data_IF_530695044797
#
_entry.id   IF_530695044797
#
_cell.length_a   1.000
_cell.length_b   1.000
_cell.length_c   1.000
_cell.angle_alpha   90.00
_cell.angle_beta   90.00
_cell.angle_gamma   90.00
#
_symmetry.space_group_name_H-M   'P 1'
#
loop_
_entity.id
_entity.type
_entity.pdbx_description
1 polymer ?
#
# COMPACT_ATOMS: atom_id res chain seq x y z
N UNK A 1 -25.76 19.13 -15.21
CA UNK A 1 -25.37 19.65 -13.95
C UNK A 1 -25.74 18.33 -12.20
N UNK A 2 -25.08 17.73 -12.56
CA UNK A 2 -25.33 16.27 -11.27
C UNK A 2 -24.71 17.64 -10.51
N UNK A 3 -25.42 17.57 -9.18
CA UNK A 3 -25.46 17.86 -7.69
C UNK A 3 -23.76 17.52 -7.13
N UNK A 4 -23.03 18.36 -6.58
CA UNK A 4 -22.08 18.09 -5.64
C UNK A 4 -22.69 16.83 -4.25
N UNK A 5 -22.48 15.39 -5.16
CA UNK A 5 -22.01 14.49 -3.57
C UNK A 5 -21.11 14.79 -3.11
N UNK A 6 -21.34 16.10 -1.94
CA UNK A 6 -20.22 16.70 -1.27
C UNK A 6 -20.51 15.93 0.03
N UNK A 7 -21.65 15.92 0.59
CA UNK A 7 -21.81 15.35 2.01
C UNK A 7 -22.50 13.74 1.44
N UNK A 8 -21.61 12.82 2.44
CA UNK A 8 -22.53 11.27 2.53
C UNK A 8 -23.92 11.20 2.94
N UNK A 9 -25.18 10.39 2.43
CA UNK A 9 -25.60 10.38 3.07
C UNK A 9 -27.15 10.23 3.99
N UNK A 10 -27.44 10.50 4.98
CA UNK A 10 -27.76 11.11 6.38
C UNK A 10 -27.86 9.27 6.77
N UNK A 11 -28.07 7.92 6.13
CA UNK A 11 -28.46 6.89 6.48
C UNK A 11 -26.65 6.34 6.44
N UNK A 12 -25.71 6.78 5.28
CA UNK A 12 -24.34 6.66 5.69
C UNK A 12 -23.42 6.93 6.62
N UNK A 13 -23.65 7.97 7.50
CA UNK A 13 -23.34 8.84 8.47
C UNK A 13 -23.94 8.22 9.82
N UNK A 14 -24.93 7.44 9.55
CA UNK A 14 -25.48 7.23 11.06
C UNK A 14 -24.84 5.59 10.91
N UNK A 15 -24.53 5.02 10.27
CA UNK A 15 -23.86 3.30 9.98
C UNK A 15 -22.48 3.78 10.01
N UNK A 16 -21.76 4.48 9.61
CA UNK A 16 -20.66 4.98 10.28
C UNK A 16 -20.80 5.52 12.02
N UNK A 17 -21.22 6.47 12.30
CA UNK A 17 -21.29 6.69 13.67
C UNK A 17 -21.68 5.32 14.86
N UNK A 18 -22.67 4.77 14.30
CA UNK A 18 -23.23 3.18 14.69
C UNK A 18 -21.82 2.56 14.81
N UNK A 19 -21.13 2.28 13.50
CA UNK A 19 -19.78 1.35 13.58
C UNK A 19 -18.98 1.72 14.99
N UNK A 20 -18.61 2.91 15.15
CA UNK A 20 -17.56 3.79 15.60
C UNK A 20 -17.95 3.23 17.21
N UNK A 21 -19.33 3.49 17.21
CA UNK A 21 -20.05 3.36 18.83
C UNK A 21 -20.20 2.50 19.18
N UNK A 22 -20.45 1.06 18.21
CA UNK A 22 -20.33 -0.01 18.86
C UNK A 22 -18.48 -0.81 18.91
N UNK A 23 -17.40 -0.20 18.29
CA UNK A 23 -16.56 -0.29 18.28
C UNK A 23 -15.94 0.44 19.70
N UNK A 24 -16.25 1.41 20.65
CA UNK A 24 -15.77 2.11 21.50
C UNK A 24 -16.09 1.53 22.49
N UNK A 25 -17.88 1.16 22.62
CA UNK A 25 -18.07 0.71 24.23
C UNK A 25 -17.77 -0.98 23.67
N UNK A 26 -18.16 -1.79 23.13
CA UNK A 26 -17.66 -2.90 23.22
C UNK A 26 -15.88 -3.08 23.31
N UNK A 27 -15.27 -2.31 22.62
CA UNK A 27 -13.71 -2.66 22.70
C UNK A 27 -13.28 -1.51 24.37
N UNK A 28 -14.41 -1.40 24.94
CA UNK A 28 -14.41 -0.08 26.08
C UNK A 28 -13.26 0.44 25.94
N UNK A 29 -13.15 1.29 24.96
CA UNK A 29 -12.05 2.74 24.71
C UNK A 29 -12.24 3.93 25.36
N UNK A 30 -11.63 4.43 25.97
CA UNK A 30 -12.47 5.72 27.01
C UNK A 30 -12.30 6.50 26.21
N UNK A 31 -11.75 6.74 24.76
CA UNK A 31 -11.78 7.65 23.08
C UNK A 31 -11.50 6.88 22.40
N UNK A 32 -12.24 7.00 21.16
CA UNK A 32 -12.29 6.66 19.75
C UNK A 32 -12.42 7.95 18.64
N UNK A 33 -11.64 7.99 18.11
CA UNK A 33 -12.37 8.96 16.81
C UNK A 33 -11.74 8.58 15.31
N UNK A 34 -12.48 8.93 14.87
CA UNK A 34 -12.62 8.24 13.29
C UNK A 34 -12.56 9.29 11.91
N UNK A 35 -12.03 9.16 10.75
CA UNK A 35 -12.24 9.80 9.94
C UNK A 35 -12.15 9.05 8.40
N UNK A 36 -13.50 9.69 7.31
CA UNK A 36 -13.12 8.84 6.22
C UNK A 36 -13.06 9.87 4.96
N UNK A 37 -12.17 9.24 3.99
CA UNK A 37 -12.12 10.13 3.19
C UNK A 37 -12.06 9.73 1.81
N UNK A 38 -13.06 10.29 0.73
CA UNK A 38 -13.36 10.08 -0.69
C UNK A 38 -13.14 10.62 -1.78
N UNK A 39 -12.87 10.12 -3.00
CA UNK A 39 -12.83 11.68 -3.62
C UNK A 39 -11.55 12.16 -3.43
N UNK A 40 -10.51 11.95 -2.42
CA UNK A 40 -9.36 12.92 -2.22
C UNK A 40 -9.80 14.11 -0.68
N UNK A 41 -10.83 13.89 -0.38
CA UNK A 41 -11.08 14.94 0.63
C UNK A 41 -11.64 14.13 1.50
N UNK A 42 -11.45 14.55 3.03
CA UNK A 42 -12.46 13.99 4.02
C UNK A 42 -13.82 14.02 4.39
N UNK A 43 -14.93 13.53 3.86
CA UNK A 43 -16.30 13.80 4.18
C UNK A 43 -16.97 13.17 5.24
N UNK A 44 -16.11 12.89 6.22
CA UNK A 44 -17.04 12.71 7.44
C UNK A 44 -15.75 12.20 8.61
N UNK A 45 -16.87 12.71 9.70
CA UNK A 45 -15.72 12.58 11.12
C UNK A 45 -16.84 12.37 11.79
N UNK A 46 -16.29 11.15 13.05
CA UNK A 46 -17.11 10.90 14.04
C UNK A 46 -15.65 10.80 15.34
N UNK A 47 -16.72 10.88 16.50
CA UNK A 47 -15.90 10.30 17.77
C UNK A 47 -16.87 9.94 18.98
N UNK A 48 -15.98 9.16 19.99
CA UNK A 48 -16.84 8.31 21.20
C UNK A 48 -16.00 8.31 22.06
N UNK A 49 -16.29 9.15 23.37
CA UNK A 49 -15.75 9.35 24.37
C UNK A 49 -16.36 9.08 25.81
N UNK A 50 -16.11 8.32 26.83
CA UNK A 50 -16.13 8.35 28.10
C UNK A 50 -16.94 9.54 29.32
N UNK A 51 -15.92 10.34 28.62
CA UNK A 51 -15.95 11.96 29.13
C UNK A 51 -17.06 12.83 28.81
N UNK A 52 -17.57 13.17 29.80
CA UNK A 52 -18.80 13.53 29.43
C UNK A 52 -18.51 15.38 28.76
N UNK A 53 -19.04 15.83 27.70
CA UNK A 53 -18.74 17.01 27.50
C UNK A 53 -17.31 17.68 26.56
N UNK A 54 -16.30 16.31 26.20
CA UNK A 54 -14.83 16.39 25.77
C UNK A 54 -15.19 15.22 24.48
N UNK A 55 -15.35 15.17 23.75
CA UNK A 55 -15.76 15.16 22.52
C UNK A 55 -14.44 15.35 21.71
N UNK A 56 -13.38 14.68 21.35
CA UNK A 56 -12.31 14.86 20.43
C UNK A 56 -12.83 15.43 19.10
N UNK A 57 -12.08 16.60 18.83
CA UNK A 57 -12.19 16.94 17.58
C UNK A 57 -11.14 16.16 16.34
N UNK A 58 -10.94 16.89 15.20
CA UNK A 58 -10.07 15.95 14.26
C UNK A 58 -9.19 16.39 14.27
N UNK A 59 -8.63 17.31 15.72
CA UNK A 59 -7.19 17.78 15.54
C UNK A 59 -6.62 17.37 16.83
N UNK A 60 -7.13 16.48 17.72
CA UNK A 60 -6.71 16.44 19.07
C UNK A 60 -5.43 14.89 18.60
N UNK A 61 -4.01 15.21 19.16
CA UNK A 61 -3.63 14.10 18.49
C UNK A 61 -3.31 12.58 19.56
N UNK A 62 -3.02 11.59 18.72
CA UNK A 62 -2.78 10.35 19.48
C UNK A 62 -1.63 9.99 19.03
N UNK A 63 -1.14 8.38 19.76
CA UNK A 63 0.27 8.10 19.18
C UNK A 63 -0.35 7.07 18.27
N UNK A 64 0.37 7.58 17.42
CA UNK A 64 0.05 6.03 15.69
C UNK A 64 0.42 4.66 15.67
N UNK A 65 1.94 4.99 17.20
CA UNK A 65 2.64 3.20 16.94
C UNK A 65 3.60 2.98 15.16
N UNK A 66 3.29 1.86 14.88
CA UNK A 66 3.50 1.55 13.69
C UNK A 66 3.41 1.88 12.33
N UNK A 67 2.15 2.84 12.29
CA UNK A 67 1.99 3.88 11.23
C UNK A 67 3.40 4.78 10.72
N UNK A 68 3.54 4.91 12.03
CA UNK A 68 5.57 5.83 11.73
C UNK A 68 5.89 4.86 11.02
N UNK A 69 6.27 3.51 10.53
CA UNK A 69 6.84 2.64 9.54
C UNK A 69 6.81 3.35 7.95
N UNK A 70 5.42 3.36 7.79
CA UNK A 70 5.09 4.25 6.71
C UNK A 70 5.66 5.21 6.51
N UNK A 71 5.84 6.68 7.30
CA UNK A 71 6.67 7.72 6.78
C UNK A 71 8.20 7.34 7.26
N UNK A 72 8.63 6.63 7.68
CA UNK A 72 10.00 6.23 7.42
C UNK A 72 10.21 5.66 5.88
N UNK A 73 9.10 4.80 5.38
CA UNK A 73 9.27 4.26 3.95
C UNK A 73 9.14 5.65 3.10
N UNK A 74 8.43 6.28 3.26
CA UNK A 74 8.23 7.42 2.13
C UNK A 74 9.74 7.83 2.30
N UNK A 75 10.68 8.22 3.10
CA UNK A 75 11.97 8.83 3.23
C UNK A 75 12.70 8.01 2.50
N UNK A 76 12.61 6.75 2.51
CA UNK A 76 13.68 5.58 2.01
C UNK A 76 13.17 5.91 0.40
N UNK A 77 12.29 5.73 -0.05
CA UNK A 77 12.06 5.57 -1.38
C UNK A 77 12.17 6.86 -2.19
N UNK A 78 12.04 8.13 -1.44
CA UNK A 78 12.27 9.46 -1.61
C UNK A 78 14.21 9.47 -1.81
N UNK A 79 15.20 9.30 -1.21
CA UNK A 79 16.06 8.67 -1.42
C UNK A 79 16.66 8.27 -2.74
N UNK A 80 15.41 6.98 -2.98
CA UNK A 80 15.82 6.15 -4.12
C UNK A 80 15.38 7.16 -5.44
N UNK A 81 13.95 7.89 -4.98
CA UNK A 81 13.60 8.68 -6.34
C UNK A 81 14.72 9.29 -6.84
N UNK A 82 15.63 9.97 -6.06
CA UNK A 82 16.81 10.99 -5.91
C UNK A 82 18.08 10.45 -6.51
N UNK A 83 18.43 9.07 -6.42
CA UNK A 83 19.40 7.85 -7.22
C UNK A 83 20.53 8.48 -6.11
N UNK A 84 20.16 8.19 -5.04
CA UNK A 84 21.36 8.44 -3.56
C UNK A 84 21.42 6.77 -3.17
N UNK A 85 20.08 6.28 -3.21
CA UNK A 85 20.50 4.95 -3.11
C UNK A 85 19.74 3.45 -4.03
N UNK A 86 19.93 2.53 -4.09
CA UNK A 86 19.26 1.39 -4.85
C UNK A 86 18.48 0.56 -3.92
N UNK A 87 17.10 0.01 -3.99
CA UNK A 87 16.64 -0.81 -3.14
C UNK A 87 17.73 -1.89 -2.82
N UNK A 88 18.02 -2.74 -3.82
CA UNK A 88 18.73 -3.51 -3.79
C UNK A 88 20.07 -3.78 -3.89
N UNK A 89 20.57 -2.34 -2.76
CA UNK A 89 21.66 -2.23 -2.23
C UNK A 89 22.07 -2.94 -0.57
N UNK A 90 22.37 -3.62 -0.46
CA UNK A 90 23.26 -4.06 0.78
C UNK A 90 23.58 -3.04 1.46
N UNK A 91 22.99 -3.00 2.89
CA UNK A 91 22.89 -1.48 4.02
C UNK A 91 24.15 -1.51 4.00
N UNK A 92 25.00 -2.09 4.72
CA UNK A 92 26.59 -1.72 4.81
C UNK A 92 27.28 -0.81 3.90
N UNK A 93 26.77 -0.89 2.47
CA UNK A 93 26.86 0.38 1.38
C UNK A 93 26.93 1.44 1.64
N UNK A 94 25.41 2.03 2.42
CA UNK A 94 25.38 3.00 2.95
C UNK A 94 25.55 3.60 4.70
N UNK A 95 25.37 2.29 5.35
CA UNK A 95 25.77 2.15 6.73
C UNK A 95 26.18 1.33 6.84
N UNK A 96 27.37 1.24 7.29
CA UNK A 96 28.83 0.42 7.53
C UNK A 96 28.40 -0.20 8.91
N UNK A 97 29.15 -0.79 9.79
CA UNK A 97 29.39 -1.29 11.13
C UNK A 97 28.33 -1.55 11.94
N UNK A 98 26.31 -1.73 11.54
CA UNK A 98 25.70 -2.06 11.87
C UNK A 98 25.57 -3.87 12.26
N UNK A 99 26.33 -4.17 11.86
CA UNK A 99 25.72 -6.03 12.70
C UNK A 99 25.44 -6.98 11.26
N UNK A 100 24.62 -5.91 10.83
CA UNK A 100 23.82 -6.68 9.33
C UNK A 100 23.95 -6.06 7.86
N UNK A 101 24.70 -5.81 8.10
CA UNK A 101 25.14 -5.01 6.53
C UNK A 101 24.91 -6.00 5.01
N UNK A 102 24.94 -7.29 5.61
CA UNK A 102 24.18 -8.28 4.24
C UNK A 102 22.74 -7.87 4.02
N UNK A 103 21.64 -7.47 4.54
CA UNK A 103 20.29 -7.17 4.42
C UNK A 103 20.29 -6.23 3.97
N UNK A 104 19.55 -6.11 2.49
CA UNK A 104 18.85 -5.30 1.29
C UNK A 104 18.76 -4.35 1.94
N UNK A 105 17.78 -2.95 1.48
CA UNK A 105 17.06 -1.69 1.64
C UNK A 105 15.95 -2.47 1.87
N UNK A 106 15.37 -3.41 0.57
CA UNK A 106 14.15 -3.62 0.16
C UNK A 106 13.60 -5.07 1.32
N UNK A 107 14.85 -5.69 1.64
CA UNK A 107 14.64 -6.59 2.82
C UNK A 107 14.27 -5.98 4.34
N UNK A 108 14.55 -5.02 4.27
CA UNK A 108 14.10 -4.21 5.85
C UNK A 108 12.74 -3.30 5.15
N UNK A 109 12.49 -2.77 4.61
CA UNK A 109 11.50 -1.97 4.13
C UNK A 109 9.95 -3.11 4.06
N UNK A 110 10.40 -4.42 3.52
CA UNK A 110 9.15 -5.34 3.52
C UNK A 110 8.91 -6.41 4.64
N UNK A 111 9.97 -6.50 5.49
CA UNK A 111 10.63 -7.12 6.80
C UNK A 111 10.73 -8.63 5.98
N UNK A 112 11.70 -8.34 5.46
CA UNK A 112 12.21 -10.15 4.87
C UNK A 112 13.53 -10.29 5.17
N UNK A 113 14.15 -9.36 5.68
CA UNK A 113 15.59 -9.23 5.77
C UNK A 113 15.88 -10.71 7.13
N UNK A 114 15.14 -10.77 7.59
CA UNK A 114 15.12 -12.29 8.69
C UNK A 114 15.67 -11.48 10.11
N UNK A 115 15.80 -10.32 10.44
CA UNK A 115 15.92 -10.01 11.69
C UNK A 115 14.97 -10.28 12.80
N UNK A 116 15.20 -9.87 14.43
CA UNK A 116 14.48 -10.02 15.08
C UNK A 116 13.08 -9.09 14.80
N UNK A 117 12.49 -9.66 15.80
CA UNK A 117 10.88 -8.34 15.80
C UNK A 117 11.25 -7.26 16.50
N UNK A 118 11.84 -7.52 17.88
CA UNK A 118 11.90 -6.76 18.77
C UNK A 118 13.27 -6.20 18.51
N UNK A 119 13.77 -5.10 19.68
CA UNK A 119 15.09 -5.16 20.34
C UNK A 119 15.25 -5.77 21.35
N UNK A 120 16.55 -6.17 21.92
CA UNK A 120 16.60 -6.99 23.48
C UNK A 120 16.12 -6.16 24.44
N UNK A 121 15.55 -7.36 25.43
CA UNK A 121 14.98 -6.53 27.00
C UNK A 121 15.95 -5.61 27.41
N UNK A 122 15.12 -4.74 28.29
CA UNK A 122 13.46 -4.76 28.53
C UNK A 122 12.75 -4.74 27.46
N UNK A 123 11.59 -4.18 27.66
CA UNK A 123 10.17 -3.74 26.49
C UNK A 123 10.03 -2.37 26.42
N UNK A 124 10.58 -2.21 25.20
CA UNK A 124 11.34 -1.20 24.11
C UNK A 124 10.11 0.26 24.09
N UNK A 125 8.98 -0.49 24.14
CA UNK A 125 7.46 0.26 23.94
C UNK A 125 7.19 1.09 25.72
N UNK A 126 7.86 0.32 26.59
CA UNK A 126 7.79 0.67 28.27
C UNK A 126 8.81 1.42 29.01
N UNK A 127 9.82 1.72 27.76
CA UNK A 127 11.19 1.73 28.36
C UNK A 127 11.94 3.31 27.67
N UNK A 128 12.74 4.08 28.07
CA UNK A 128 13.32 5.24 27.85
C UNK A 128 14.57 4.53 26.59
N UNK A 129 14.34 4.80 25.36
CA UNK A 129 15.09 4.92 24.22
C UNK A 129 16.39 5.21 24.85
N UNK A 130 16.74 6.29 26.12
CA UNK A 130 17.98 6.00 25.96
C UNK A 130 18.77 5.14 26.91
N UNK A 131 17.83 3.93 26.87
CA UNK A 131 18.81 2.91 27.27
C UNK A 131 19.76 2.09 26.36
N UNK A 132 19.12 2.49 24.68
CA UNK A 132 19.90 1.94 23.73
C UNK A 132 19.82 3.61 22.86
N UNK A 133 21.06 3.58 23.14
CA UNK A 133 21.80 5.56 22.39
C UNK A 133 22.08 4.81 21.32
N UNK A 134 22.98 3.45 21.07
CA UNK A 134 23.64 3.07 19.37
C UNK A 134 22.76 2.06 18.99
N UNK A 135 23.24 2.09 18.08
CA UNK A 135 22.49 0.94 16.97
C UNK A 135 22.63 -0.72 17.59
N UNK A 136 23.91 -0.74 17.94
CA UNK A 136 24.03 -2.30 18.21
C UNK A 136 23.20 -2.57 19.73
N UNK A 137 22.98 -1.65 20.61
CA UNK A 137 22.16 -1.64 21.59
C UNK A 137 20.36 -1.83 21.17
N UNK A 138 20.05 -1.59 20.12
CA UNK A 138 18.87 -2.27 19.42
C UNK A 138 18.88 -3.01 18.39
N UNK A 139 20.21 -3.75 17.79
CA UNK A 139 20.39 -4.65 17.51
C UNK A 139 20.53 -6.42 18.09
N UNK A 140 21.11 -6.04 19.08
CA UNK A 140 22.16 -7.14 20.27
C UNK A 140 22.53 -8.06 19.44
N UNK A 141 23.33 -9.11 20.21
CA UNK A 141 24.21 -9.94 20.00
C UNK A 141 23.90 -10.87 18.88
N UNK A 142 22.44 -11.44 18.56
CA UNK A 142 22.20 -11.71 17.57
C UNK A 142 20.74 -11.39 16.56
N UNK A 143 21.25 -10.31 15.31
CA UNK A 143 20.22 -9.50 15.30
C UNK A 143 19.42 -10.79 14.06
N UNK A 144 19.61 -11.61 13.88
CA UNK A 144 19.16 -12.65 12.35
C UNK A 144 19.00 -13.92 13.12
N UNK A 145 17.63 -14.19 12.78
CA UNK A 145 16.64 -15.12 13.51
C UNK A 145 16.42 -16.21 12.49
N UNK A 146 16.39 -15.22 10.77
CA UNK A 146 15.98 -16.14 10.06
C UNK A 146 16.87 -16.13 8.71
N UNK A 147 17.37 -16.71 7.58
CA UNK A 147 17.76 -16.40 6.61
C UNK A 147 16.84 -15.40 5.92
N UNK A 148 17.69 -14.21 4.86
CA UNK A 148 17.50 -12.34 4.66
C UNK A 148 16.31 -13.55 2.78
N UNK A 149 15.24 -12.69 2.79
CA UNK A 149 14.41 -12.93 1.55
C UNK A 149 13.53 -14.08 1.35
N UNK A 150 13.80 -14.76 2.56
CA UNK A 150 12.99 -16.08 2.46
C UNK A 150 11.56 -16.27 2.97
N UNK A 151 11.13 -15.46 4.08
CA UNK A 151 9.52 -15.02 4.44
C UNK A 151 9.75 -13.54 5.55
N UNK A 152 8.35 -13.32 5.39
CA UNK A 152 8.14 -12.01 6.18
C UNK A 152 8.14 -12.27 7.98
N UNK A 153 8.60 -10.95 8.63
CA UNK A 153 9.05 -11.38 9.92
C UNK A 153 9.30 -10.18 10.13
N UNK A 154 7.73 -9.73 10.83
CA UNK A 154 8.14 -8.08 11.05
C UNK A 154 8.63 -7.75 11.78
N UNK A 155 10.26 -6.69 11.60
CA UNK A 155 11.26 -6.06 12.90
C UNK A 155 11.18 -4.76 12.88
N UNK A 156 10.62 -4.44 14.28
CA UNK A 156 10.73 -2.78 14.53
C UNK A 156 12.52 -2.71 14.00
N UNK A 157 13.69 -3.49 14.73
CA UNK A 157 15.11 -3.13 14.54
C UNK A 157 15.34 -2.73 13.02
N UNK A 158 14.18 -3.36 11.89
CA UNK A 158 14.78 -3.06 10.53
C UNK A 158 14.05 -1.47 10.25
N UNK A 159 13.40 -1.37 11.01
CA UNK A 159 12.99 0.18 10.94
C UNK A 159 14.36 1.14 11.49
N UNK A 160 14.52 1.06 12.21
CA UNK A 160 15.09 1.77 13.13
C UNK A 160 16.53 1.95 12.74
N UNK A 161 16.86 0.52 11.95
CA UNK A 161 18.37 1.08 10.50
C UNK A 161 17.43 1.77 9.18
N UNK A 162 16.49 1.72 9.05
CA UNK A 162 16.38 2.37 8.36
C UNK A 162 16.00 3.56 8.47
N UNK A 163 15.55 4.48 9.57
CA UNK A 163 15.45 5.69 10.18
C UNK A 163 17.49 6.38 10.21
N UNK A 164 17.96 5.74 10.33
CA UNK A 164 19.63 5.85 10.56
C UNK A 164 19.95 6.24 9.07
N UNK A 165 20.02 5.39 8.55
CA UNK A 165 20.06 5.25 6.90
C UNK A 165 19.81 6.60 6.38
N UNK A 166 18.41 7.07 6.68
CA UNK A 166 18.14 8.49 6.21
C UNK A 166 18.70 9.60 6.97
N UNK A 167 18.97 9.59 7.68
CA UNK A 167 20.00 10.21 8.74
C UNK A 167 21.38 10.42 8.08
N UNK A 168 21.87 9.26 8.00
CA UNK A 168 23.08 9.22 7.13
C UNK A 168 23.08 9.76 6.18
N UNK A 169 22.13 9.93 5.00
CA UNK A 169 22.27 10.22 4.17
C UNK A 169 21.80 11.51 4.06
N UNK A 170 21.17 12.06 4.34
CA UNK A 170 20.62 13.07 4.62
C UNK A 170 21.32 14.44 5.30
N UNK A 171 22.42 13.67 6.30
CA UNK A 171 23.16 14.78 7.37
C UNK A 171 22.54 15.23 8.25
N UNK A 172 21.22 15.25 8.94
CA UNK A 172 20.26 15.61 9.79
C UNK A 172 19.15 14.53 10.73
N UNK A 173 19.42 14.68 11.17
CA UNK A 173 18.18 13.73 12.38
C UNK A 173 16.93 13.00 11.55
N UNK A 174 16.69 11.90 11.67
CA UNK A 174 15.40 11.59 11.23
C UNK A 174 13.94 12.38 11.14
N UNK A 175 13.62 12.91 12.51
CA UNK A 175 12.50 13.92 12.64
C UNK A 175 12.39 15.20 11.85
N UNK A 176 13.65 15.57 11.81
CA UNK A 176 14.17 17.02 10.53
C UNK A 176 13.82 16.60 9.15
N UNK A 177 13.95 15.89 8.79
CA UNK A 177 14.43 14.88 7.42
C UNK A 177 12.45 14.49 7.17
N UNK A 178 11.86 13.79 8.37
CA UNK A 178 10.91 14.17 7.82
C UNK A 178 9.73 15.38 8.05
N UNK A 179 10.39 16.16 8.83
CA UNK A 179 9.49 17.53 9.20
C UNK A 179 9.55 18.43 7.95
N UNK A 180 10.65 18.26 7.00
CA UNK A 180 10.75 19.18 5.74
C UNK A 180 10.56 18.45 4.64
N UNK A 181 10.57 16.78 4.38
CA UNK A 181 10.26 16.30 3.24
C UNK A 181 9.39 15.50 2.73
N UNK A 182 8.39 15.42 4.29
CA UNK A 182 7.19 15.31 4.11
C UNK A 182 6.02 15.44 4.65
N UNK A 183 6.19 16.13 6.39
CA UNK A 183 5.03 16.50 6.58
C UNK A 183 4.53 18.40 6.60
N UNK A 184 5.73 18.64 6.11
CA UNK A 184 5.34 20.52 5.50
C UNK A 184 4.98 20.41 4.22
N UNK A 185 5.32 19.74 3.37
CA UNK A 185 5.30 19.41 2.00
C UNK A 185 3.57 18.94 1.92
N UNK A 186 3.44 17.88 2.76
CA UNK A 186 1.86 17.57 2.71
C UNK A 186 0.81 18.15 3.78
N UNK A 187 1.32 19.48 4.14
CA UNK A 187 0.82 19.91 5.13
C UNK A 187 0.09 19.37 6.51
N UNK A 188 1.12 18.23 6.53
CA UNK A 188 0.68 17.55 8.43
C UNK A 188 1.32 18.19 9.36
N UNK A 189 0.33 19.58 9.57
CA UNK A 189 0.38 20.31 10.66
C UNK A 189 0.75 19.89 11.66
N UNK A 190 -0.09 19.17 12.30
CA UNK A 190 -0.56 18.46 13.64
C UNK A 190 0.47 17.05 13.73
N UNK A 191 1.27 16.76 13.08
CA UNK A 191 1.96 15.50 12.69
C UNK A 191 3.40 15.58 13.43
N UNK A 192 3.70 14.76 14.66
CA UNK A 192 5.52 15.11 15.54
C UNK A 192 5.82 13.69 16.01
N UNK A 193 6.84 14.03 16.45
CA UNK A 193 7.22 12.61 17.70
C UNK A 193 7.13 13.02 18.68
N UNK A 194 6.76 14.19 19.23
CA UNK A 194 5.87 14.29 20.77
C UNK A 194 4.79 14.98 20.61
N UNK A 195 4.14 14.34 21.65
CA UNK A 195 3.31 15.14 21.83
C UNK A 195 2.59 16.59 21.79
N UNK A 196 2.09 17.12 21.06
CA UNK A 196 1.65 18.52 21.10
C UNK A 196 0.04 19.16 21.38
N UNK A 197 -0.74 19.85 22.60
CA UNK A 197 -1.39 19.63 22.47
C UNK A 197 -2.55 20.38 21.92
N UNK A 198 -3.88 20.96 21.80
CA UNK A 198 -4.60 18.84 22.30
C UNK A 198 -4.21 17.35 21.97
N UNK A 199 -3.54 16.99 22.82
CA UNK A 199 -3.67 15.46 22.63
C UNK A 199 -3.96 14.68 23.78
N UNK A 200 -4.36 13.56 23.07
CA UNK A 200 -5.24 11.96 24.07
C UNK A 200 -3.99 11.65 24.96
N UNK A 201 -4.51 11.73 26.62
CA UNK A 201 -3.73 10.92 27.49
C UNK A 201 -4.13 9.51 26.78
N UNK A 202 -3.14 8.57 27.22
CA UNK A 202 -3.22 6.88 26.78
C UNK A 202 -3.99 6.10 27.97
N UNK A 203 -4.08 4.85 28.21
CA UNK A 203 -4.84 4.32 29.12
C UNK A 203 -4.56 2.75 28.76
N UNK A 204 -4.25 2.13 30.01
CA UNK A 204 -4.71 1.06 30.33
C UNK A 204 -6.32 0.43 30.65
N UNK A 205 -7.12 -0.30 30.20
CA UNK A 205 -8.26 -0.52 30.51
C UNK A 205 -7.93 -2.04 31.38
N UNK A 206 -8.73 -2.05 33.19
CA UNK A 206 -8.55 -3.34 33.12
C UNK A 206 -9.51 -4.57 32.71
N UNK A 207 -8.69 -6.05 31.88
CA UNK A 207 -9.68 -6.56 31.24
C UNK A 207 -10.89 -7.27 31.98
N UNK A 208 -10.69 -7.17 33.11
CA UNK A 208 -12.22 -8.09 33.91
C UNK A 208 -12.88 -6.77 34.72
N UNK A 209 -12.26 -5.39 34.72
CA UNK A 209 -13.14 -4.90 35.51
C UNK A 209 -13.33 -3.04 34.52
N UNK A 210 -14.21 -2.13 34.95
CA UNK A 210 -14.73 -0.96 34.32
C UNK A 210 -13.67 0.03 35.08
N UNK A 211 -12.41 -0.47 34.98
CA UNK A 211 -11.26 0.73 35.37
C UNK A 211 -10.11 0.78 34.79
N UNK A 212 -9.61 1.97 34.70
CA UNK A 212 -8.55 2.49 34.16
C UNK A 212 -7.16 3.15 34.43
N UNK A 213 -6.30 2.37 34.00
CA UNK A 213 -4.89 3.11 34.87
C UNK A 213 -4.15 4.18 33.29
N UNK A 214 -3.88 5.21 33.75
CA UNK A 214 -2.78 5.87 32.82
C UNK A 214 -1.24 5.00 32.08
N UNK A 215 -0.59 5.36 31.22
CA UNK A 215 0.13 4.75 30.64
C UNK A 215 0.97 5.45 30.14
N UNK A 216 2.29 5.30 30.47
CA UNK A 216 3.76 6.19 30.36
C UNK A 216 4.00 6.75 28.68
N UNK A 217 4.38 7.53 28.58
CA UNK A 217 4.77 8.04 26.71
C UNK A 217 6.20 8.10 26.95
N UNK A 218 6.81 7.11 26.85
CA UNK A 218 8.34 6.93 26.64
C UNK A 218 8.68 7.79 25.40
N UNK A 219 9.77 8.34 25.19
CA UNK A 219 11.18 8.79 24.29
C UNK A 219 11.24 7.40 23.59
N UNK A 220 11.16 6.83 21.98
CA UNK A 220 11.73 6.25 21.84
C UNK A 220 13.31 6.00 21.27
N UNK A 221 13.79 7.25 21.32
CA UNK A 221 15.21 7.46 20.84
C UNK A 221 15.51 7.09 19.75
N UNK A 222 16.35 5.79 19.21
CA UNK A 222 16.65 4.99 17.78
C UNK A 222 15.75 4.45 16.97
N UNK A 223 14.76 3.74 18.06
CA UNK A 223 13.71 3.24 17.85
C UNK A 223 12.59 4.07 17.35
N UNK A 224 12.60 5.35 17.65
CA UNK A 224 11.60 6.31 16.85
C UNK A 224 11.45 5.88 15.62
N UNK A 225 11.75 5.72 14.73
CA UNK A 225 11.04 5.44 12.76
C UNK A 225 10.56 4.40 12.82
N UNK A 226 10.69 3.62 14.03
CA UNK A 226 9.54 2.20 14.32
C UNK A 226 8.46 2.55 14.55
N UNK A 227 7.91 3.70 15.34
CA UNK A 227 6.69 3.71 16.37
C UNK A 227 6.22 5.27 17.19
N UNK A 228 7.19 6.54 16.69
CA UNK A 228 7.03 7.28 17.86
C UNK A 228 6.28 8.37 17.26
N UNK A 229 5.53 8.25 16.24
CA UNK A 229 4.88 9.70 15.94
C UNK A 229 3.16 9.77 16.62
N UNK A 230 3.13 10.96 16.57
CA UNK A 230 1.83 11.65 17.20
C UNK A 230 1.00 12.26 15.67
N UNK A 231 -0.09 12.02 15.73
CA UNK A 231 -0.87 12.26 14.33
C UNK A 231 -2.43 12.83 15.04
N UNK A 232 -3.38 13.06 13.75
CA UNK A 232 -4.41 13.88 14.20
C UNK A 232 -5.39 12.53 13.43
N UNK A 233 -7.00 12.38 12.94
CA UNK A 233 -7.62 12.06 12.17
C UNK A 233 -7.48 12.67 10.60
N UNK A 234 -7.03 13.99 11.12
CA UNK A 234 -7.06 15.35 9.78
C UNK A 234 -5.78 15.00 9.22
N UNK A 235 -4.59 15.48 9.91
CA UNK A 235 -3.67 14.79 8.67
C UNK A 235 -3.11 13.30 8.05
N UNK A 236 -3.65 12.28 9.14
CA UNK A 236 -3.56 11.21 8.73
C UNK A 236 -4.54 10.94 7.37
N UNK A 237 -5.87 11.67 7.04
CA UNK A 237 -6.64 11.19 6.31
C UNK A 237 -5.86 12.32 5.16
N UNK A 238 -5.22 13.44 5.14
CA UNK A 238 -4.45 13.63 3.63
C UNK A 238 -3.25 12.83 3.60
N UNK A 239 -2.64 12.01 4.58
CA UNK A 239 -1.70 11.20 4.50
C UNK A 239 -2.01 10.31 3.53
N UNK A 240 -3.52 9.52 4.08
CA UNK A 240 -3.98 8.79 2.81
C UNK A 240 -3.66 9.05 1.34
N UNK A 241 -4.96 10.04 1.30
CA UNK A 241 -4.48 10.72 -0.21
C UNK A 241 -3.74 10.81 -0.44
N UNK A 242 -2.17 10.98 -0.29
CA UNK A 242 -1.13 10.76 -0.73
C UNK A 242 -0.58 9.53 -0.70
N UNK A 243 -1.04 8.37 0.17
CA UNK A 243 -1.05 7.29 -0.42
C UNK A 243 -1.64 6.79 -1.10
N UNK A 244 -2.52 6.96 -1.81
CA UNK A 244 -3.40 6.72 -2.89
C UNK A 244 -3.20 7.15 -4.07
N UNK A 245 -2.70 8.61 -4.27
CA UNK A 245 -2.49 9.08 -5.48
C UNK A 245 -0.66 9.97 -5.59
N UNK A 246 0.03 9.69 -4.71
CA UNK A 246 1.17 9.91 -4.75
C UNK A 246 0.95 12.02 -4.56
N UNK A 247 2.38 12.54 -4.74
CA UNK A 247 2.54 13.87 -4.72
C UNK A 247 3.47 14.30 -4.96
N UNK A 248 3.90 14.89 -6.51
CA UNK A 248 5.53 15.51 -6.82
C UNK A 248 6.47 15.99 -6.16
N UNK A 249 5.70 16.60 -4.80
CA UNK A 249 6.79 17.17 -3.91
C UNK A 249 7.33 16.26 -2.82
N UNK A 250 6.81 15.05 -3.00
CA UNK A 250 7.56 14.13 -1.72
C UNK A 250 7.61 12.80 -2.73
N UNK A 251 6.50 12.35 -3.18
CA UNK A 251 6.58 10.76 -3.86
C UNK A 251 5.54 11.17 -4.81
N UNK A 252 6.15 10.37 -6.36
CA UNK A 252 5.56 10.23 -7.70
C UNK A 252 4.11 8.98 -7.47
N UNK A 253 3.11 8.93 -8.30
CA UNK A 253 2.48 7.67 -7.91
C UNK A 253 2.57 6.80 -8.50
N UNK A 254 3.81 6.60 -8.88
CA UNK A 254 4.14 5.34 -8.92
C UNK A 254 5.32 4.84 -8.05
N UNK A 255 5.55 5.90 -7.62
CA UNK A 255 6.64 5.11 -6.18
C UNK A 255 5.24 4.84 -4.96
N UNK A 256 4.47 5.38 -4.89
CA UNK A 256 3.60 5.58 -4.25
C UNK A 256 2.71 3.68 -4.40
N UNK A 257 2.37 3.77 -5.49
CA UNK A 257 2.03 2.26 -6.12
C UNK A 257 3.25 1.53 -5.58
N UNK A 258 4.09 1.25 -5.85
CA UNK A 258 5.12 0.36 -5.60
C UNK A 258 4.76 -0.02 -3.80
N UNK A 259 4.74 0.58 -2.98
CA UNK A 259 4.74 0.83 -2.08
C UNK A 259 3.58 -0.33 -1.32
N UNK A 260 2.65 -0.03 -1.99
CA UNK A 260 1.83 -0.65 -1.99
C UNK A 260 1.24 -2.71 -2.52
N UNK A 261 2.53 -2.75 -3.17
CA UNK A 261 2.82 -3.88 -4.08
C UNK A 261 2.95 -5.18 -2.98
N UNK A 262 2.47 -6.40 -2.90
CA UNK A 262 3.13 -7.06 -2.05
C UNK A 262 4.71 -7.29 -2.73
N UNK A 263 5.87 -7.18 -1.29
CA UNK A 263 7.30 -7.60 -1.47
C UNK A 263 7.48 -8.75 -0.80
N UNK A 264 6.73 -8.95 0.25
CA UNK A 264 6.92 -9.95 1.08
C UNK A 264 6.53 -11.48 0.71
N UNK A 265 7.46 -12.66 0.49
CA UNK A 265 6.58 -13.59 0.28
C UNK A 265 6.06 -14.33 1.78
N UNK A 266 4.32 -14.56 0.79
CA UNK A 266 2.93 -14.77 2.25
C UNK A 266 3.89 -16.31 2.37
N UNK A 267 3.26 -16.51 3.69
CA UNK A 267 3.10 -17.89 4.42
C UNK A 267 2.04 -18.93 3.56
N UNK A 268 1.63 -19.91 4.08
CA UNK A 268 0.74 -20.67 3.91
C UNK A 268 -0.52 -19.83 4.29
N UNK A 269 -0.75 -19.72 5.77
CA UNK A 269 -2.00 -18.89 6.62
C UNK A 269 -2.16 -17.59 5.66
N UNK A 270 -0.91 -16.93 5.56
CA UNK A 270 -1.39 -15.49 4.97
C UNK A 270 -1.74 -15.42 3.65
N UNK A 271 -1.88 -16.60 2.66
CA UNK A 271 -2.77 -16.78 1.60
C UNK A 271 -3.69 -17.13 1.45
N UNK A 272 -4.43 -18.05 2.97
CA UNK A 272 -5.90 -18.43 3.16
C UNK A 272 -6.08 -16.97 3.89
N UNK A 273 -5.58 -16.10 4.79
CA UNK A 273 -5.78 -14.84 4.82
C UNK A 273 -6.11 -13.37 3.98
N UNK A 274 -5.47 -13.94 3.06
CA UNK A 274 -5.28 -12.92 1.87
C UNK A 274 -4.12 -11.48 2.25
N UNK A 275 -3.18 -11.94 3.27
CA UNK A 275 -2.48 -10.95 3.55
C UNK A 275 -0.92 -10.86 2.51
N UNK A 276 -0.95 -10.60 3.04
CA UNK A 276 0.62 -9.95 2.08
C UNK A 276 1.20 -8.48 2.96
N UNK A 277 2.74 -8.09 2.71
CA UNK A 277 3.16 -7.16 2.95
C UNK A 277 4.24 -6.27 1.89
N UNK A 278 3.92 -5.01 1.90
CA UNK A 278 4.33 -4.09 0.80
C UNK A 278 5.69 -3.34 1.04
N UNK A 279 6.13 -1.83 0.60
CA UNK A 279 7.17 -1.26 1.32
C UNK A 279 6.43 -0.35 2.54
N UNK A 280 6.57 -1.22 3.67
CA UNK A 280 5.98 -0.60 4.86
C UNK A 280 4.42 -0.46 4.96
N UNK A 281 3.81 -1.21 4.01
CA UNK A 281 2.68 -1.13 4.11
C UNK A 281 1.78 -2.44 4.09
N UNK A 282 0.54 -2.77 4.79
CA UNK A 282 0.31 -3.95 4.66
C UNK A 282 -1.01 -3.79 3.56
N UNK A 283 -1.33 -5.55 3.11
CA UNK A 283 -1.95 -5.33 2.21
C UNK A 283 -2.80 -6.61 2.36
N UNK A 284 -4.23 -6.39 2.49
CA UNK A 284 -4.78 -7.60 3.17
C UNK A 284 -6.06 -7.45 2.31
N UNK A 285 -6.77 -8.23 1.15
CA UNK A 285 -7.73 -8.78 0.85
C UNK A 285 -8.61 -9.08 1.85
N UNK A 286 -10.22 -8.33 1.82
CA UNK A 286 -11.01 -8.71 2.52
C UNK A 286 -12.22 -8.05 2.14
N UNK A 287 -13.98 -9.08 2.52
CA UNK A 287 -14.84 -8.73 1.74
C UNK A 287 -15.05 -8.02 0.70
N UNK A 288 -14.48 -8.40 -0.79
CA UNK A 288 -13.98 -8.82 -2.10
C UNK A 288 -13.08 -7.45 -2.09
N UNK A 289 -12.37 -6.83 -1.72
CA UNK A 289 -11.94 -5.78 -1.23
C UNK A 289 -10.38 -5.98 -1.51
N UNK A 290 -9.14 -5.16 -1.94
CA UNK A 290 -7.86 -4.75 -1.30
C UNK A 290 -7.68 -3.43 -0.56
N UNK A 291 -7.44 -3.82 0.70
CA UNK A 291 -7.17 -2.90 1.68
C UNK A 291 -5.64 -3.00 1.96
N UNK A 292 -5.67 -1.58 1.55
CA UNK A 292 -3.78 -1.30 2.05
C UNK A 292 -3.80 -0.12 2.99
N UNK A 293 -2.73 -0.07 3.93
CA UNK A 293 -2.62 0.94 5.13
C UNK A 293 -1.32 0.39 6.16
N UNK A 294 -1.75 0.82 7.18
CA UNK A 294 -0.78 0.39 8.38
C UNK A 294 -1.56 0.20 9.57
N UNK A 295 -1.53 -0.75 10.69
CA UNK A 295 -2.01 -0.49 11.90
C UNK A 295 -0.78 -0.10 13.05
N UNK A 296 -1.23 0.26 14.12
CA UNK A 296 -0.30 1.00 14.91
C UNK A 296 -0.72 0.33 16.58
N UNK A 297 -0.18 0.58 17.43
CA UNK A 297 -0.24 -0.36 18.37
C UNK A 297 1.04 0.37 19.50
N UNK A 298 0.90 1.29 20.68
CA UNK A 298 1.91 1.71 21.52
C UNK A 298 1.43 1.73 22.85
N UNK A 299 1.96 1.19 23.90
CA UNK A 299 1.18 1.40 25.50
C UNK A 299 0.08 2.63 25.43
N UNK A 300 -1.22 2.88 25.68
CA UNK A 300 -1.97 3.18 25.82
C UNK A 300 -2.58 4.15 24.41
N UNK A 301 -2.49 3.34 23.64
CA UNK A 301 -2.63 3.45 22.37
C UNK A 301 -3.02 2.68 21.18
N UNK A 302 -4.14 2.77 20.14
CA UNK A 302 -4.27 1.69 19.13
C UNK A 302 -4.96 2.60 17.57
N UNK A 303 -4.43 2.91 16.58
CA UNK A 303 -4.37 3.07 15.51
C UNK A 303 -4.40 1.93 14.14
N UNK A 304 -5.03 2.82 13.33
CA UNK A 304 -5.41 2.38 11.56
C UNK A 304 -5.72 3.33 10.85
N UNK A 305 -4.93 3.28 9.65
CA UNK A 305 -4.77 4.00 8.47
C UNK A 305 -5.02 2.48 7.48
N UNK A 306 -6.35 3.06 6.65
CA UNK A 306 -6.74 1.80 5.82
C UNK A 306 -7.33 2.72 4.63
N UNK A 307 -6.80 2.22 3.34
CA UNK A 307 -7.45 2.69 2.06
C UNK A 307 -7.61 1.39 0.74
N UNK A 308 -9.01 1.98 0.18
CA UNK A 308 -9.19 0.93 -0.98
C UNK A 308 -8.87 2.02 -2.19
N UNK A 309 -8.09 1.82 -2.89
CA UNK A 309 -7.77 2.57 -3.87
C UNK A 309 -8.83 2.57 -5.18
N UNK A 310 -9.41 1.68 -5.36
CA UNK A 310 -10.02 0.78 -5.99
C UNK A 310 -11.10 1.49 -6.08
N UNK A 311 -11.97 1.55 -4.38
CA UNK A 311 -13.26 2.59 -4.22
C UNK A 311 -12.83 3.74 -3.86
N UNK A 312 -11.47 4.46 -3.67
CA UNK A 312 -11.49 5.69 -3.40
C UNK A 312 -11.57 6.42 -2.34
N UNK A 313 -11.65 5.26 -1.30
CA UNK A 313 -12.14 5.68 0.17
C UNK A 313 -10.79 4.66 1.27
N UNK A 314 -10.72 6.00 1.97
CA UNK A 314 -9.82 5.77 3.35
C UNK A 314 -10.52 5.97 4.53
N UNK A 315 -10.27 5.15 5.31
CA UNK A 315 -10.22 5.38 7.08
C UNK A 315 -9.52 5.29 7.75
N UNK A 316 -9.33 6.55 8.72
CA UNK A 316 -8.25 6.53 9.91
C UNK A 316 -9.25 5.72 11.15
N UNK A 317 -8.64 5.23 11.96
CA UNK A 317 -9.22 4.99 13.37
C UNK A 317 -8.09 5.22 14.59
N UNK A 318 -8.75 5.80 15.71
CA UNK A 318 -7.69 6.05 16.65
C UNK A 318 -8.34 5.91 18.10
N UNK A 319 -7.56 5.54 18.77
CA UNK A 319 -7.70 4.84 20.51
C UNK A 319 -7.04 5.22 21.34
N UNK A 320 -7.50 5.46 22.32
CA UNK A 320 -6.63 5.94 23.48
C UNK A 320 -6.55 4.68 24.61
N UNK A 321 -6.15 3.28 24.14
CA UNK A 321 -6.37 2.04 24.96
C UNK A 321 -5.11 1.39 24.51
N UNK A 322 -4.65 0.64 25.18
CA UNK A 322 -3.48 -0.44 24.89
C UNK A 322 -3.83 -1.86 24.29
N UNK A 323 -5.66 -2.04 24.48
CA UNK A 323 -6.21 -2.92 23.79
C UNK A 323 -7.65 -2.90 24.05
N UNK A 324 -8.54 -3.90 23.68
CA UNK A 324 -9.91 -3.91 23.56
C UNK A 324 -10.03 -3.25 22.08
N UNK A 325 -10.48 -2.42 21.30
CA UNK A 325 -11.02 -1.79 20.14
C UNK A 325 -10.01 -2.77 19.29
N UNK A 326 -11.10 -3.82 18.23
CA UNK A 326 -10.55 -3.58 16.85
C UNK A 326 -10.44 -2.76 15.86
N UNK A 327 -9.04 -1.45 15.90
CA UNK A 327 -9.31 -0.96 15.50
C UNK A 327 -9.10 -0.48 13.90
N UNK A 328 -8.82 -1.73 13.75
CA UNK A 328 -8.27 -2.40 12.11
C UNK A 328 -9.65 -2.91 11.54
N UNK A 329 -10.45 -3.53 12.38
CA UNK A 329 -11.93 -4.33 11.60
C UNK A 329 -12.41 -2.85 11.51
N UNK A 330 -12.46 -2.08 12.76
CA UNK A 330 -13.69 -1.03 12.31
C UNK A 330 -13.28 -0.06 11.04
N UNK A 331 -12.21 0.65 10.97
CA UNK A 331 -11.36 0.93 10.05
C UNK A 331 -12.06 0.49 8.51
N UNK A 332 -11.83 -0.95 8.43
CA UNK A 332 -12.23 -1.76 7.38
C UNK A 332 -13.21 -1.62 6.90
N UNK A 333 -14.39 -1.84 8.18
CA UNK A 333 -15.89 -1.46 8.14
C UNK A 333 -16.42 -0.03 7.47
N UNK A 334 -15.65 0.70 7.97
CA UNK A 334 -15.97 2.33 7.46
C UNK A 334 -15.37 2.23 5.81
N UNK A 335 -14.66 2.07 5.11
CA UNK A 335 -14.14 1.94 3.73
C UNK A 335 -15.66 1.15 3.50
N UNK A 336 -15.67 -0.11 4.00
CA UNK A 336 -17.52 -0.91 3.40
C UNK A 336 -18.09 -0.43 3.50
N UNK A 337 -18.68 0.64 4.24
CA UNK A 337 -19.91 0.66 4.71
C UNK A 337 -20.06 2.20 3.05
N UNK A 338 -18.94 2.97 3.02
CA UNK A 338 -18.89 3.57 2.56
C UNK A 338 -19.18 3.30 0.86
N UNK A 339 -18.26 2.29 0.36
CA UNK A 339 -18.38 1.71 -1.03
C UNK A 339 -19.37 1.01 -1.35
N UNK A 340 -20.36 0.46 -0.18
CA UNK A 340 -21.56 -0.67 -0.40
C UNK A 340 -22.65 1.04 -0.92
N UNK A 341 -22.52 1.75 0.16
CA UNK A 341 -23.97 2.69 0.41
C UNK A 341 -23.39 3.97 -0.77
N UNK A 342 -22.53 4.20 -1.05
CA UNK A 342 -22.49 4.96 -1.71
C UNK A 342 -21.53 5.09 -3.02
N UNK A 343 -21.83 3.71 -3.93
CA UNK A 343 -21.13 3.77 -5.29
C UNK A 343 -21.18 4.45 -6.07
N UNK A 344 -19.55 4.80 -6.11
CA UNK A 344 -19.14 5.86 -7.26
C UNK A 344 -19.80 5.59 -8.39
N UNK A 345 -20.59 6.78 -9.12
CA UNK A 345 -21.15 7.04 -10.31
C UNK A 345 -19.74 7.28 -11.23
N UNK A 346 -19.79 5.71 -12.33
CA UNK A 346 -18.47 6.29 -13.35
C UNK A 346 -18.40 7.32 -14.08
N UNK A 347 -17.61 7.88 -14.39
CA UNK A 347 -16.95 8.93 -15.35
C UNK A 347 -17.91 8.55 -16.67
N UNK A 348 -18.84 9.52 -17.83
CA UNK A 348 -19.42 8.94 -18.60
C UNK A 348 -18.61 8.61 -19.50
N UNK A 349 -18.65 7.42 -20.08
CA UNK A 349 -17.67 6.70 -21.64
C UNK A 349 -17.60 8.15 -22.34
N UNK A 350 -16.51 8.22 -23.17
CA UNK A 350 -16.10 9.19 -24.03
C UNK A 350 -15.26 8.19 -24.94
N UNK A 351 -15.56 9.14 -25.97
CA UNK A 351 -14.80 8.18 -27.39
C UNK A 351 -13.68 8.56 -27.62
N UNK A 352 -12.20 8.03 -27.84
CA UNK A 352 -10.91 8.67 -27.91
C UNK A 352 -10.86 9.85 -29.04
N UNK A 353 -10.32 10.85 -28.28
CA UNK A 353 -10.16 12.52 -28.94
C UNK A 353 -9.82 12.28 -30.53
N UNK A 354 -8.79 11.07 -30.67
CA UNK A 354 -7.90 10.63 -31.93
C UNK A 354 -7.57 9.21 -32.22
N UNK A 355 -7.67 8.61 -32.96
CA UNK A 355 -7.65 7.36 -33.19
C UNK A 355 -5.98 7.10 -34.15
N UNK A 356 -4.83 6.20 -33.94
CA UNK A 356 -4.13 5.87 -35.14
C UNK A 356 -4.42 4.75 -35.74
N UNK A 357 -4.59 4.59 -36.85
CA UNK A 357 -5.33 3.33 -37.90
C UNK A 357 -4.37 2.44 -37.90
N UNK A 358 -2.86 2.78 -37.50
CA UNK A 358 -2.40 1.29 -37.46
C UNK A 358 -2.25 0.61 -36.30
N UNK A 359 -2.54 1.44 -35.14
CA UNK A 359 -2.85 1.07 -34.34
C UNK A 359 -4.20 0.34 -33.78
N UNK A 360 -5.42 1.03 -34.37
CA UNK A 360 -6.56 0.75 -34.33
C UNK A 360 -6.39 -0.81 -35.53
N UNK A 361 -5.62 -0.80 -35.80
CA UNK A 361 -5.97 -2.06 -36.95
C UNK A 361 -5.62 -3.16 -36.09
N UNK A 362 -4.73 -3.22 -35.11
CA UNK A 362 -4.72 -4.19 -34.13
C UNK A 362 -5.44 -4.80 -33.43
N UNK A 363 -6.90 -4.15 -33.24
CA UNK A 363 -8.05 -4.09 -32.30
C UNK A 363 -8.44 -5.40 -32.85
N UNK A 364 -9.63 -6.19 -31.90
CA UNK A 364 -9.83 -7.41 -31.93
C UNK A 364 -9.51 -8.44 -31.83
N UNK A 365 -10.05 -10.21 -32.70
CA UNK A 365 -9.45 -11.49 -32.09
C UNK A 365 -8.02 -11.28 -32.56
N UNK A 366 -7.42 -12.39 -31.43
CA UNK A 366 -5.83 -13.40 -31.56
C UNK A 366 -5.51 -14.24 -31.14
N UNK A 367 -4.87 -15.13 -31.61
CA UNK A 367 -4.78 -16.09 -31.09
C UNK A 367 -3.33 -16.94 -30.80
N UNK A 368 -3.07 -17.45 -29.91
CA UNK A 368 -1.76 -17.81 -29.67
C UNK A 368 -2.15 -19.88 -29.39
N UNK A 369 -2.05 -20.46 -30.72
CA UNK A 369 -2.56 -21.48 -31.17
C UNK A 369 -4.24 -21.52 -30.80
N UNK A 370 -4.69 -22.08 -30.36
CA UNK A 370 -5.91 -22.77 -29.97
C UNK A 370 -6.70 -21.07 -29.02
N UNK A 371 -6.05 -20.43 -28.60
CA UNK A 371 -6.30 -19.87 -27.27
C UNK A 371 -6.47 -18.25 -27.78
N UNK A 372 -7.71 -18.54 -27.69
CA UNK A 372 -8.23 -17.02 -28.42
C UNK A 372 -8.29 -15.94 -27.32
N UNK A 373 -8.04 -14.67 -28.14
CA UNK A 373 -7.82 -13.32 -26.89
C UNK A 373 -8.27 -12.06 -27.92
N UNK A 374 -8.65 -11.24 -27.09
CA UNK A 374 -9.11 -9.93 -27.89
C UNK A 374 -7.74 -8.38 -27.41
N UNK A 375 -7.45 -7.88 -28.61
CA UNK A 375 -6.94 -6.53 -28.11
C UNK A 375 -7.92 -5.62 -28.42
N UNK A 376 -7.84 -4.91 -27.54
CA UNK A 376 -8.52 -3.61 -27.18
C UNK A 376 -8.02 -2.06 -27.25
N UNK A 377 -7.79 -1.31 -27.86
CA UNK A 377 -7.97 0.04 -27.35
C UNK A 377 -8.53 0.56 -26.40
N UNK A 378 -7.80 1.05 -25.45
CA UNK A 378 -8.85 2.10 -24.38
C UNK A 378 -8.50 3.63 -24.27
N UNK A 379 -9.34 4.44 -24.00
CA UNK A 379 -9.59 5.91 -24.25
C UNK A 379 -8.18 6.46 -23.42
N UNK A 380 -7.36 5.98 -22.72
CA UNK A 380 -6.55 6.43 -22.24
C UNK A 380 -5.31 6.07 -22.94
N UNK A 381 -5.56 5.38 -23.89
CA UNK A 381 -4.22 5.18 -25.10
C UNK A 381 -3.31 4.06 -24.48
N UNK A 382 -3.95 2.77 -24.15
CA UNK A 382 -3.50 1.75 -23.85
C UNK A 382 -3.99 0.76 -24.43
N UNK A 383 -3.44 -0.26 -24.68
CA UNK A 383 -3.70 -1.58 -25.86
C UNK A 383 -4.06 -2.45 -24.47
N UNK A 384 -5.34 -3.02 -24.38
CA UNK A 384 -5.36 -4.45 -23.57
C UNK A 384 -5.73 -5.97 -24.60
N UNK A 385 -4.77 -6.41 -23.93
CA UNK A 385 -4.93 -8.41 -24.08
C UNK A 385 -5.75 -8.63 -23.30
N UNK A 386 -6.59 -9.34 -23.59
CA UNK A 386 -7.49 -10.70 -22.34
C UNK A 386 -8.34 -11.76 -23.12
N UNK A 387 -7.98 -12.33 -22.42
CA UNK A 387 -8.28 -14.07 -23.15
C UNK A 387 -10.39 -14.02 -23.34
N UNK A 388 -10.33 -14.60 -24.74
CA UNK A 388 -12.08 -14.69 -24.80
C UNK A 388 -12.55 -15.54 -24.24
N UNK A 389 -11.99 -16.77 -23.70
CA UNK A 389 -12.50 -17.73 -22.70
C UNK A 389 -11.39 -18.15 -22.06
N UNK A 390 -11.50 -18.87 -20.44
CA UNK A 390 -11.18 -19.29 -19.85
C UNK A 390 -10.86 -18.53 -18.40
N UNK A 391 -9.89 -18.46 -17.32
CA UNK A 391 -9.92 -18.23 -15.93
C UNK A 391 -8.57 -16.84 -16.41
N UNK A 392 -8.35 -16.72 -17.54
CA UNK A 392 -6.97 -15.89 -18.06
C UNK A 392 -7.26 -13.77 -17.64
N UNK A 393 -6.22 -13.78 -17.25
CA UNK A 393 -6.26 -11.79 -16.61
C UNK A 393 -6.08 -10.91 -17.50
N UNK A 394 -6.98 -9.88 -17.59
CA UNK A 394 -6.38 -9.05 -18.72
C UNK A 394 -4.64 -8.35 -18.22
N UNK A 395 -4.16 -8.26 -19.68
CA UNK A 395 -2.43 -6.83 -19.88
C UNK A 395 -2.92 -6.22 -20.49
N UNK A 396 -2.06 -5.10 -19.39
CA UNK A 396 -2.45 -3.40 -20.36
C UNK A 396 -0.97 -3.40 -20.52
N UNK A 397 -1.10 -2.56 -21.98
CA UNK A 397 0.57 -1.94 -22.16
C UNK A 397 0.41 -0.59 -22.51
N UNK A 398 1.41 -0.12 -22.37
CA UNK A 398 1.88 1.25 -22.12
C UNK A 398 2.33 1.58 -24.27
N UNK A 399 2.50 2.33 -24.55
CA UNK A 399 2.83 2.34 -25.65
C UNK A 399 4.16 3.01 -25.43
N UNK A 400 5.34 2.87 -26.45
CA UNK A 400 6.53 3.50 -26.01
C UNK A 400 7.20 4.20 -27.41
N UNK A 401 6.20 4.63 -28.20
CA UNK A 401 6.72 5.73 -29.64
C UNK A 401 7.13 5.32 -31.02
N UNK A 402 7.67 3.66 -30.46
CA UNK A 402 8.47 3.58 -32.04
C UNK A 402 7.91 2.17 -32.50
N UNK A 403 6.32 2.03 -32.01
CA UNK A 403 5.56 0.95 -32.73
C UNK A 403 5.48 -0.28 -31.84
N UNK A 404 6.22 -0.09 -30.56
CA UNK A 404 6.35 -1.18 -29.38
C UNK A 404 5.27 -0.86 -28.18
N UNK A 405 4.83 -1.68 -27.50
CA UNK A 405 4.33 -1.38 -26.42
C UNK A 405 4.88 -2.24 -24.85
N UNK A 406 4.95 -1.62 -23.96
CA UNK A 406 5.89 -2.06 -22.71
C UNK A 406 4.47 -2.98 -21.77
N UNK A 407 4.08 -3.97 -21.12
CA UNK A 407 3.26 -4.25 -20.19
C UNK A 407 3.48 -3.79 -18.90
N UNK A 408 2.04 -3.53 -18.61
CA UNK A 408 2.54 -2.99 -17.26
C UNK A 408 2.15 -3.92 -16.07
N UNK A 409 1.64 -4.99 -16.07
CA UNK A 409 1.01 -5.92 -15.16
C UNK A 409 1.04 -7.40 -15.65
N UNK A 410 1.00 -7.68 -14.37
CA UNK A 410 0.71 -9.84 -14.46
C UNK A 410 1.90 -10.18 -15.11
N UNK A 411 1.51 -11.77 -15.69
CA UNK A 411 2.63 -12.32 -16.69
C UNK A 411 3.22 -11.62 -17.39
N UNK A 412 2.62 -10.17 -18.37
CA UNK A 412 3.82 -9.46 -18.73
C UNK A 412 4.18 -8.09 -18.66
N UNK A 413 4.59 -8.46 -17.28
CA UNK A 413 4.99 -7.03 -16.41
C UNK A 413 6.15 -6.72 -17.12
N UNK A 414 6.37 -5.26 -17.84
CA UNK A 414 7.77 -5.27 -18.23
C UNK A 414 8.05 -6.16 -19.55
N UNK A 415 7.15 -7.04 -20.46
CA UNK A 415 7.63 -7.30 -21.57
C UNK A 415 7.24 -6.58 -22.69
N UNK A 416 7.75 -6.56 -24.21
CA UNK A 416 7.43 -5.74 -24.86
C UNK A 416 6.64 -6.64 -25.99
N UNK A 417 5.30 -6.05 -26.10
CA UNK A 417 4.05 -6.35 -27.22
C UNK A 417 4.69 -5.16 -28.79
N UNK A 418 5.48 -6.63 -29.63
CA UNK A 418 5.48 -6.24 -30.94
C UNK A 418 4.53 -6.52 -31.93
N UNK A 419 3.94 -5.60 -32.89
CA UNK A 419 3.26 -5.84 -34.17
C UNK A 419 4.53 -6.30 -35.37
N UNK A 420 4.55 -7.33 -35.61
CA UNK A 420 5.27 -7.39 -36.46
C UNK A 420 4.88 -7.47 -37.98
N UNK A 421 4.84 -6.90 -38.91
CA UNK A 421 4.63 -6.56 -40.16
C UNK A 421 5.05 -7.21 -41.35
N UNK A 422 3.72 -7.75 -42.45
CA UNK A 422 4.68 -8.15 -43.70
C UNK A 422 5.19 -7.26 -44.30
N UNK A 423 6.06 -7.41 -45.93
CA UNK A 423 6.71 -6.76 -46.79
C UNK A 423 5.57 -5.56 -47.41
N UNK A 424 4.05 -6.10 -47.13
CA UNK A 424 3.22 -5.39 -47.39
C UNK A 424 2.36 -4.26 -46.76
N UNK A 425 3.36 -4.29 -45.41
CA UNK A 425 3.23 -3.37 -44.28
C UNK A 425 1.79 -3.87 -43.52
N UNK A 426 1.12 -4.58 -44.49
CA UNK A 426 0.04 -5.69 -43.29
C UNK A 426 0.29 -6.16 -42.21
N UNK A 427 -0.09 -6.57 -41.16
CA UNK A 427 -0.17 -7.04 -39.88
C UNK A 427 -0.05 -8.35 -40.09
N UNK A 428 1.38 -8.97 -40.05
CA UNK A 428 1.04 -10.58 -40.13
C UNK A 428 0.78 -11.31 -38.09
N UNK A 429 1.47 -10.78 -36.84
CA UNK A 429 1.64 -11.43 -35.93
C UNK A 429 1.73 -10.46 -34.74
N UNK A 430 1.38 -10.69 -33.85
CA UNK A 430 2.02 -10.03 -32.39
C UNK A 430 2.94 -11.16 -31.53
N UNK A 431 4.18 -10.31 -31.59
CA UNK A 431 5.10 -10.75 -30.65
C UNK A 431 4.82 -10.42 -29.29
N UNK A 432 5.04 -11.25 -28.13
CA UNK A 432 4.96 -10.76 -26.90
C UNK A 432 5.67 -11.42 -26.10
N UNK A 433 6.99 -11.57 -25.62
CA UNK A 433 8.04 -12.44 -25.47
C UNK A 433 8.40 -13.41 -26.13
N UNK A 434 8.44 -14.93 -25.93
CA UNK A 434 8.01 -16.28 -26.77
C UNK A 434 6.74 -16.43 -27.88
N UNK A 435 5.58 -15.75 -27.04
CA UNK A 435 4.01 -15.95 -27.44
C UNK A 435 3.98 -14.98 -28.79
N UNK A 436 3.82 -16.40 -29.54
CA UNK A 436 3.08 -15.22 -31.12
C UNK A 436 1.62 -15.23 -30.95
N UNK A 437 0.99 -14.62 -31.88
CA UNK A 437 -0.54 -14.51 -31.82
C UNK A 437 -0.65 -14.40 -32.77
N UNK A 438 -1.58 -14.53 -33.55
CA UNK A 438 -1.84 -14.61 -34.97
C UNK A 438 -3.57 -14.50 -35.43
N UNK A 439 -3.92 -14.17 -36.41
CA UNK A 439 -5.06 -13.11 -36.53
C UNK A 439 -6.13 -14.65 -36.86
N UNK A 440 -5.79 -15.87 -37.55
CA UNK A 440 -6.16 -16.94 -37.17
C UNK A 440 -5.73 -18.41 -36.36
N UNK A 441 -6.24 -19.26 -35.86
CA UNK A 441 -5.18 -20.44 -34.83
C UNK A 441 -4.34 -20.97 -35.98
N UNK A 442 -3.32 -21.38 -35.73
CA UNK A 442 -2.48 -21.60 -36.50
C UNK A 442 -2.30 -21.41 -37.94
N UNK A 443 -2.34 -20.20 -38.18
CA UNK A 443 -2.69 -19.88 -39.53
C UNK A 443 -1.43 -19.94 -40.42
N UNK A 444 -1.06 -20.83 -41.17
CA UNK A 444 -0.48 -21.40 -42.46
C UNK A 444 0.53 -20.24 -42.56
N UNK A 445 0.07 -19.15 -43.30
CA UNK A 445 0.91 -18.11 -43.91
C UNK A 445 1.53 -17.31 -43.15
N UNK A 446 1.44 -17.37 -41.06
CA UNK A 446 2.37 -16.80 -40.50
C UNK A 446 3.84 -17.14 -40.51
N UNK A 447 4.79 -16.83 -40.13
CA UNK A 447 5.87 -17.02 -39.71
C UNK A 447 6.13 -18.04 -38.72
N UNK A 448 5.60 -18.47 -37.91
CA UNK A 448 4.91 -19.30 -36.78
C UNK A 448 4.71 -20.80 -37.48
N UNK A 449 4.99 -21.77 -36.69
CA UNK A 449 4.80 -22.89 -37.36
C UNK A 449 3.00 -23.11 -37.18
N UNK A 450 2.73 -22.56 -38.25
CA UNK A 450 0.80 -23.13 -38.34
C UNK A 450 0.70 -24.25 -39.36
N UNK A 451 -0.26 -25.06 -38.83
CA UNK A 451 -0.22 -26.40 -40.05
C UNK A 451 0.57 -27.25 -39.56
N UNK A 452 0.45 -27.62 -37.75
CA UNK A 452 1.61 -28.83 -37.63
C UNK A 452 0.93 -30.35 -38.58
N UNK A 453 -0.07 -30.31 -39.05
CA UNK A 453 -0.56 -31.45 -39.69
C UNK A 453 -1.20 -31.04 -41.21
N UNK A 454 -0.42 -31.44 -42.52
CA UNK A 454 -1.11 -31.04 -44.13
C UNK A 454 -2.32 -31.35 -43.67
N UNK A 455 -3.06 -31.78 -43.77
CA UNK A 455 -4.75 -32.46 -43.51
C UNK A 455 -5.50 -31.80 -42.85
N UNK A 456 -5.27 -30.63 -41.57
CA UNK A 456 -5.67 -29.83 -41.19
C UNK A 456 -6.25 -30.22 -40.34
N UNK A 457 -7.73 -29.12 -39.56
CA UNK A 457 -8.37 -29.50 -38.72
C UNK A 457 -9.52 -30.77 -39.50
N UNK A 458 -9.30 -31.78 -38.19
CA UNK A 458 -10.61 -32.94 -38.31
C UNK A 458 -11.35 -32.83 -37.08
N UNK A 459 -12.64 -33.84 -37.39
CA UNK A 459 -13.67 -33.75 -36.62
C UNK A 459 -13.30 -35.58 -35.93
N UNK A 460 -13.04 -36.11 -34.73
CA UNK A 460 -13.49 -37.49 -34.21
C UNK A 460 -13.46 -38.21 -35.27
N UNK A 461 -14.18 -38.12 -36.41
CA UNK A 461 -14.64 -39.48 -36.74
C UNK A 461 -13.58 -39.87 -38.14
N UNK A 462 -12.84 -39.06 -38.02
CA UNK A 462 -11.70 -39.02 -39.26
C UNK A 462 -10.14 -39.56 -38.57
N UNK A 463 -10.02 -40.05 -37.59
CA UNK A 463 -9.16 -40.58 -36.79
C UNK A 463 -8.90 -42.09 -37.05
#
# INVERSE_FOLDING_TARGET
MTTSQEELLPTTRRALLHRIAVAQAEGRAPSLVAAVVRGGRTVWHGSRTSMDGHAPDENVQYRIGSITKTFTAVLVLRLRDEGLLDLGDPLEKHLPETGVGEATIIELLAHTSGLAAESPAPWWERTSGSLRPELPDVMGEQPFLHPSGRRFHYSNPGYTLLGALVEKLRGAPWEDVLRREVLEPLGLKRTSTRPQEPHAGGWAVHPWADAMLPEPVEDLGRMAPAGQLWSTTDDLARFAVFLAKGDDRVLSAESVREMRTPAAPPEAVDVLDGAAYGLGMQVQRRDGRLLVGHGGSLPGFLASLTLSVQDDVAAVVLANCTSGPLVALAAADLVRIVAEAEPRIPEPWRPMPAVDTAVLELAGPWYWGTNAFALRLTADGLVSLEPLSGKGRRSRFRANGDGTWTGLEGYYAGEILKAVRRPDGTVDHLDLGSFVFTRQPYDEEAAVPGGVDPDGWRGSDSF
#
